data_IF_525911170021
#
_entry.id   IF_525911170021
#
_cell.length_a   1.000
_cell.length_b   1.000
_cell.length_c   1.000
_cell.angle_alpha   90.00
_cell.angle_beta   90.00
_cell.angle_gamma   90.00
#
_symmetry.space_group_name_H-M   'P 1'
#
loop_
_entity.id
_entity.type
_entity.pdbx_description
1 polymer ?
#
# COMPACT_ATOMS: atom_id res chain seq x y z
N UNK A 1 3.83 -21.02 -7.29
CA UNK A 1 5.15 -20.50 -7.02
C UNK A 1 4.93 -19.23 -7.45
N UNK A 2 4.71 -17.98 -6.82
CA UNK A 2 4.68 -16.86 -7.53
C UNK A 2 5.96 -15.95 -7.56
N UNK A 3 6.23 -15.38 -9.07
CA UNK A 3 7.21 -15.20 -9.08
C UNK A 3 7.66 -13.42 -8.31
N UNK A 4 8.67 -13.17 -7.82
CA UNK A 4 8.77 -11.79 -6.85
C UNK A 4 8.82 -10.93 -8.57
N UNK A 5 8.59 -10.84 -9.94
CA UNK A 5 8.01 -9.98 -10.68
C UNK A 5 6.31 -9.75 -10.85
N UNK A 6 5.25 -11.07 -10.49
CA UNK A 6 4.24 -10.62 -10.32
C UNK A 6 3.87 -10.38 -9.09
N UNK A 7 4.61 -10.70 -7.64
CA UNK A 7 4.24 -9.67 -6.91
C UNK A 7 4.95 -8.08 -6.89
N UNK A 8 5.70 -8.00 -7.06
CA UNK A 8 6.03 -6.89 -7.80
C UNK A 8 5.03 -5.77 -8.47
N UNK A 9 4.80 -6.75 -9.77
CA UNK A 9 3.58 -6.31 -10.77
C UNK A 9 1.68 -5.90 -9.90
N UNK A 10 1.99 -6.81 -8.82
CA UNK A 10 0.85 -6.14 -8.04
C UNK A 10 0.74 -5.28 -7.28
N UNK A 11 2.07 -4.94 -6.25
CA UNK A 11 2.32 -4.41 -5.52
C UNK A 11 1.91 -2.72 -6.11
N UNK A 12 3.09 -2.79 -7.38
CA UNK A 12 2.67 -1.00 -8.18
C UNK A 12 1.27 -1.04 -8.18
N UNK A 13 0.63 -2.18 -9.05
CA UNK A 13 -1.01 -1.72 -9.90
C UNK A 13 -1.76 -1.31 -8.95
N UNK A 14 -1.61 -2.02 -7.53
CA UNK A 14 -2.68 -1.46 -6.15
C UNK A 14 -1.71 -0.35 -5.59
N UNK A 15 -0.61 0.23 -5.66
CA UNK A 15 -0.45 1.87 -5.13
C UNK A 15 -0.84 2.48 -6.03
N UNK A 16 -0.60 2.41 -7.35
CA UNK A 16 -0.70 3.84 -8.57
C UNK A 16 -2.71 3.72 -8.39
N UNK A 17 -3.60 2.57 -7.80
CA UNK A 17 -5.29 3.07 -7.30
C UNK A 17 -5.04 3.77 -6.43
N UNK A 18 -4.22 3.43 -5.03
CA UNK A 18 -4.16 4.16 -3.98
C UNK A 18 -3.92 5.21 -4.13
N UNK A 19 -3.03 5.53 -4.86
CA UNK A 19 -2.21 6.81 -5.54
C UNK A 19 -2.86 8.04 -5.72
N UNK A 20 -3.75 7.70 -6.72
CA UNK A 20 -5.08 7.46 -7.61
C UNK A 20 -5.83 8.86 -6.99
N UNK A 21 -6.79 7.95 -5.53
CA UNK A 21 -7.17 8.29 -4.60
C UNK A 21 -6.66 8.84 -3.27
N UNK A 22 -5.58 9.06 -3.23
CA UNK A 22 -4.84 10.31 -2.04
C UNK A 22 -4.83 9.38 -1.05
N UNK A 23 -4.79 8.01 -1.25
CA UNK A 23 -5.43 6.79 0.19
C UNK A 23 -3.88 6.25 0.22
N UNK A 24 -2.50 6.72 -0.27
CA UNK A 24 -1.28 5.80 -0.69
C UNK A 24 -1.19 4.73 1.33
N UNK A 25 -1.05 5.79 2.48
CA UNK A 25 -0.55 5.55 3.87
C UNK A 25 -1.46 4.85 4.28
N UNK A 26 -2.77 5.38 4.11
CA UNK A 26 -3.57 4.51 4.72
C UNK A 26 -4.51 2.81 3.95
N UNK A 27 -4.56 2.78 2.73
CA UNK A 27 -4.29 1.48 2.04
C UNK A 27 -3.13 0.70 2.57
N UNK A 28 -1.99 1.04 2.34
CA UNK A 28 -0.94 0.48 2.89
C UNK A 28 -0.61 -0.16 3.91
N UNK A 29 -1.20 0.23 5.26
CA UNK A 29 -1.27 0.32 6.96
C UNK A 29 -2.57 -0.93 6.57
N UNK A 30 -3.69 -0.79 5.94
CA UNK A 30 -4.86 -1.52 6.05
C UNK A 30 -4.61 -3.00 5.58
N UNK A 31 -4.15 -2.65 4.45
CA UNK A 31 -3.46 -4.59 3.50
C UNK A 31 -2.49 -4.82 4.46
N UNK A 32 -1.29 -4.29 4.88
CA UNK A 32 -0.62 -4.94 6.10
C UNK A 32 -0.96 -5.67 7.30
N UNK A 33 -1.65 -5.30 7.60
CA UNK A 33 -2.92 -5.85 8.64
C UNK A 33 -3.54 -6.76 8.61
N UNK A 34 -4.04 -6.52 7.37
CA UNK A 34 -5.45 -7.80 7.01
C UNK A 34 -4.34 -8.81 6.51
N UNK A 35 -3.26 -8.82 5.78
CA UNK A 35 -1.95 -9.99 5.41
C UNK A 35 -1.91 -10.46 6.76
N UNK A 36 -1.55 -9.72 7.54
CA UNK A 36 -1.11 -10.20 8.50
C UNK A 36 -2.13 -11.01 9.75
N UNK A 37 -3.52 -10.63 9.52
CA UNK A 37 -4.24 -11.16 10.41
C UNK A 37 -4.51 -13.06 9.56
N UNK A 38 -4.77 -12.66 8.01
CA UNK A 38 -4.42 -13.93 7.20
C UNK A 38 -3.64 -14.81 7.97
N UNK A 39 -2.19 -14.26 7.91
CA UNK A 39 -0.80 -15.39 7.66
C UNK A 39 -1.29 -16.03 9.40
N UNK A 40 -2.35 -15.38 10.44
CA UNK A 40 -2.44 -15.75 12.04
C UNK A 40 -3.66 -17.41 11.47
N UNK A 41 -4.88 -16.99 10.44
CA UNK A 41 -5.50 -17.83 10.55
C UNK A 41 -5.32 -18.87 9.17
N UNK A 42 -5.07 -20.64 9.45
CA UNK A 42 -4.72 -21.54 8.38
C UNK A 42 -5.57 -21.61 7.91
N UNK A 43 -7.03 -21.85 8.71
CA UNK A 43 -8.33 -22.10 8.24
C UNK A 43 -8.87 -20.82 6.94
N UNK A 44 -8.73 -19.97 7.37
CA UNK A 44 -9.21 -18.50 6.61
C UNK A 44 -7.93 -18.41 5.45
N UNK A 45 -6.95 -18.86 5.03
CA UNK A 45 -5.94 -19.21 4.36
C UNK A 45 -6.11 -20.20 3.35
N UNK A 46 -6.51 -21.63 3.88
CA UNK A 46 -7.03 -22.50 3.14
C UNK A 46 -8.76 -22.51 2.53
N UNK A 47 -9.61 -21.59 3.34
CA UNK A 47 -10.76 -21.55 2.41
C UNK A 47 -10.32 -20.17 0.78
N UNK A 48 -9.64 -19.38 1.29
CA UNK A 48 -9.52 -18.32 -0.19
C UNK A 48 -8.55 -18.75 -0.83
N UNK A 49 -7.67 -19.95 -0.80
CA UNK A 49 -6.92 -20.52 -1.31
C UNK A 49 -7.38 -21.66 -2.25
N UNK A 50 -8.49 -22.20 -1.46
CA UNK A 50 -9.28 -23.21 -1.96
C UNK A 50 -10.12 -23.25 -3.41
N UNK A 51 -9.56 -23.82 -4.86
CA UNK A 51 -10.13 -23.86 -6.25
C UNK A 51 -11.46 -24.38 -6.06
N UNK A 52 -12.06 -24.89 -5.13
CA UNK A 52 -13.17 -25.61 -5.38
C UNK A 52 -14.08 -24.87 -4.56
N UNK A 53 -13.70 -23.74 -3.66
CA UNK A 53 -15.12 -22.91 -3.18
C UNK A 53 -15.41 -21.50 -4.28
N UNK A 54 -16.27 -21.34 -4.71
CA UNK A 54 -17.08 -20.56 -5.48
C UNK A 54 -16.49 -19.07 -5.23
N UNK A 55 -16.17 -18.41 -6.25
CA UNK A 55 -15.59 -17.13 -5.79
C UNK A 55 -16.47 -16.18 -4.84
N UNK A 56 -17.53 -16.08 -5.10
CA UNK A 56 -18.76 -15.33 -4.88
C UNK A 56 -18.36 -15.84 -2.97
N UNK A 57 -18.27 -17.17 -2.62
CA UNK A 57 -18.38 -17.19 -0.85
C UNK A 57 -16.94 -16.88 -0.65
N UNK A 58 -15.50 -16.76 -1.82
CA UNK A 58 -14.50 -16.22 -1.42
C UNK A 58 -14.89 -14.87 -1.11
N UNK A 59 -15.27 -13.96 -1.96
CA UNK A 59 -15.59 -12.25 -1.68
C UNK A 59 -16.60 -12.38 -0.32
N UNK A 60 -17.49 -13.29 -0.23
CA UNK A 60 -18.34 -13.10 0.60
C UNK A 60 -17.83 -13.02 2.14
N UNK A 61 -16.35 -14.03 2.25
CA UNK A 61 -15.93 -14.52 3.33
C UNK A 61 -15.39 -12.76 3.82
N UNK A 62 -14.93 -12.63 2.53
CA UNK A 62 -13.49 -10.94 2.60
C UNK A 62 -14.52 -10.10 3.29
N UNK A 63 -15.99 -10.20 2.68
CA UNK A 63 -16.91 -8.96 3.33
C UNK A 63 -16.96 -9.01 4.66
N UNK A 64 -17.37 -10.12 4.72
CA UNK A 64 -17.90 -10.35 6.10
C UNK A 64 -16.55 -10.48 7.42
N UNK A 65 -15.19 -10.40 7.00
CA UNK A 65 -14.34 -10.09 7.88
C UNK A 65 -13.63 -8.65 7.67
N UNK A 66 -13.77 -7.57 6.55
CA UNK A 66 -13.86 -6.41 6.43
C UNK A 66 -14.24 -5.25 6.32
N UNK A 67 -15.71 -6.02 6.42
CA UNK A 67 -16.49 -4.73 5.62
C UNK A 67 -16.79 -3.76 7.15
N UNK A 68 -17.26 -2.35 6.83
CA UNK A 68 -16.88 -1.28 7.92
C UNK A 68 -15.42 -1.50 8.49
N UNK A 69 -14.44 -2.00 8.25
CA UNK A 69 -12.92 -2.41 9.29
C UNK A 69 -12.19 -1.39 8.56
N UNK A 70 -12.50 -1.79 7.25
CA UNK A 70 -11.20 -0.86 6.17
C UNK A 70 -12.12 -0.23 5.39
N UNK A 71 -11.26 0.55 5.12
CA UNK A 71 -11.60 1.76 3.86
C UNK A 71 -12.48 1.12 2.52
N UNK A 72 -13.46 1.70 1.90
CA UNK A 72 -13.77 0.70 0.83
C UNK A 72 -12.68 0.29 -0.36
N UNK A 73 -12.01 0.81 -0.71
CA UNK A 73 -10.91 0.85 -1.32
C UNK A 73 -10.25 -0.33 -1.01
N UNK A 74 -9.51 -0.09 -0.18
CA UNK A 74 -8.58 -1.59 0.71
C UNK A 74 -9.42 -2.70 0.41
N UNK A 75 -10.59 -2.98 0.78
CA UNK A 75 -11.90 -3.87 0.75
C UNK A 75 -11.65 -4.79 -0.87
N UNK A 76 -11.97 -3.88 -1.58
CA UNK A 76 -12.22 -3.76 -3.07
C UNK A 76 -10.70 -4.54 -3.50
N UNK A 77 -9.32 -4.03 -3.10
CA UNK A 77 -8.06 -4.07 -3.31
C UNK A 77 -8.19 -6.08 -2.67
N UNK A 78 -7.94 -5.86 -1.53
CA UNK A 78 -8.48 -7.54 -1.18
C UNK A 78 -9.21 -8.40 -2.23
N UNK A 79 -10.30 -8.12 -2.38
CA UNK A 79 -11.20 -9.02 -3.24
C UNK A 79 -10.73 -9.16 -4.77
N UNK A 80 -10.11 -8.13 -4.96
CA UNK A 80 -9.30 -8.42 -6.54
C UNK A 80 -8.29 -9.56 -6.36
N UNK A 81 -7.65 -9.58 -5.30
CA UNK A 81 -6.21 -10.16 -5.36
C UNK A 81 -6.69 -11.55 -5.09
N UNK A 82 -8.06 -11.64 -4.30
CA UNK A 82 -8.80 -12.99 -4.12
C UNK A 82 -9.33 -13.52 -5.21
N UNK A 83 -9.51 -12.98 -5.95
CA UNK A 83 -10.19 -12.74 -7.30
C UNK A 83 -9.35 -13.30 -8.19
N UNK A 84 -8.46 -12.60 -8.24
CA UNK A 84 -7.36 -13.39 -9.49
C UNK A 84 -6.72 -14.95 -8.74
N UNK A 85 -6.88 -15.48 -7.79
CA UNK A 85 -6.64 -16.78 -6.94
C UNK A 85 -5.19 -16.24 -6.70
N UNK A 86 -4.89 -15.14 -5.90
CA UNK A 86 -3.47 -14.81 -5.64
C UNK A 86 -3.60 -14.63 -4.17
N UNK A 87 -4.68 -15.06 -3.25
CA UNK A 87 -4.57 -14.68 -2.03
C UNK A 87 -3.27 -15.36 -1.06
N UNK A 88 -2.67 -16.53 -1.38
CA UNK A 88 -1.70 -16.74 -0.97
C UNK A 88 -0.14 -15.55 -1.08
N UNK A 89 -0.60 -14.81 -1.79
CA UNK A 89 0.94 -13.91 -1.86
C UNK A 89 0.10 -12.61 -1.80
N UNK A 90 -0.55 -12.54 -0.93
CA UNK A 90 -1.18 -11.16 -0.46
C UNK A 90 -0.46 -10.88 0.53
N UNK A 91 0.42 -11.41 1.64
CA UNK A 91 1.20 -11.13 2.71
C UNK A 91 2.93 -10.37 1.64
N UNK A 92 2.95 -10.69 0.71
CA UNK A 92 4.23 -10.61 -0.09
C UNK A 92 4.24 -8.71 -0.80
N UNK A 93 2.91 -9.10 -1.17
CA UNK A 93 2.38 -8.07 -2.14
C UNK A 93 1.85 -6.74 -1.07
N UNK A 94 1.50 -7.18 0.26
CA UNK A 94 1.33 -5.82 1.27
C UNK A 94 2.90 -5.49 2.00
N UNK A 95 3.65 -6.80 1.83
CA UNK A 95 5.02 -5.97 2.32
C UNK A 95 5.08 -5.27 1.27
N UNK A 96 5.47 -5.74 -0.39
CA UNK A 96 6.07 -4.89 -1.30
C UNK A 96 5.85 -3.34 -1.11
N UNK A 97 4.38 -3.43 -1.15
CA UNK A 97 3.64 -2.23 -1.20
C UNK A 97 3.91 -1.56 0.19
N UNK A 98 4.09 -1.63 1.31
CA UNK A 98 4.45 -1.09 2.46
C UNK A 98 6.17 -0.27 2.07
N UNK A 99 6.76 -0.92 1.42
CA UNK A 99 8.03 -0.46 1.19
C UNK A 99 8.24 0.31 0.60
N UNK A 100 7.27 0.16 -1.09
CA UNK A 100 7.18 1.33 -1.83
C UNK A 100 6.42 2.79 -1.20
N UNK A 101 5.81 2.11 -0.55
CA UNK A 101 4.65 3.88 0.11
C UNK A 101 6.14 4.32 1.33
N UNK A 102 6.51 4.07 1.97
CA UNK A 102 7.56 3.96 2.97
C UNK A 102 9.12 5.16 2.11
N UNK A 103 9.54 4.25 0.80
CA UNK A 103 10.36 5.06 0.01
C UNK A 103 9.86 6.05 -0.58
N UNK A 104 8.65 5.81 -1.09
CA UNK A 104 7.99 7.79 -1.70
C UNK A 104 7.75 8.58 -0.08
N UNK A 105 7.28 8.32 1.06
CA UNK A 105 7.01 9.03 1.65
C UNK A 105 8.96 9.57 2.22
N UNK A 106 9.57 9.08 2.23
CA UNK A 106 10.92 9.26 2.89
C UNK A 106 11.10 9.85 1.56
N UNK A 107 11.35 10.18 0.04
CA UNK A 107 11.62 10.95 -0.78
C UNK A 107 11.06 12.36 -0.86
N UNK A 108 9.47 12.35 0.02
CA UNK A 108 9.18 13.75 -0.18
C UNK A 108 9.17 14.43 0.59
N UNK A 109 9.73 13.67 2.00
CA UNK A 109 10.17 14.37 3.08
C UNK A 109 11.99 15.04 2.74
N UNK A 110 12.93 14.67 2.27
CA UNK A 110 13.74 14.65 1.65
C UNK A 110 13.84 16.16 0.51
N UNK A 111 12.68 16.06 -0.33
CA UNK A 111 12.39 17.15 -1.48
C UNK A 111 12.05 18.53 -0.32
N UNK A 112 10.82 18.10 0.30
CA UNK A 112 10.85 19.13 1.46
C UNK A 112 11.82 19.74 2.02
N UNK A 113 12.69 19.34 2.55
CA UNK A 113 13.78 19.56 3.27
C UNK A 113 14.65 20.41 2.65
N UNK A 114 14.79 19.88 1.47
CA UNK A 114 15.70 20.47 0.11
C UNK A 114 15.13 21.63 -0.16
N UNK A 115 14.00 22.21 -0.26
CA UNK A 115 13.07 23.13 -1.08
C UNK A 115 13.36 24.39 0.51
N UNK A 116 13.03 23.96 1.32
CA UNK A 116 13.34 24.33 2.81
C UNK A 116 14.66 25.09 2.86
N UNK A 117 15.92 24.49 2.58
CA UNK A 117 17.02 24.63 3.00
C UNK A 117 17.43 25.37 1.75
N UNK A 118 16.85 25.27 0.58
CA UNK A 118 17.28 26.30 -0.63
C UNK A 118 16.56 27.94 -0.31
N UNK A 119 15.36 27.83 0.25
CA UNK A 119 14.74 29.28 0.86
C UNK A 119 15.28 29.85 2.01
N UNK A 120 16.18 29.04 2.81
CA UNK A 120 17.05 30.24 3.70
C UNK A 120 18.21 30.20 3.44
N UNK A 121 18.99 29.52 2.49
CA UNK A 121 20.01 30.48 1.95
C UNK A 121 19.90 31.35 0.71
N UNK A 122 18.64 31.45 0.34
CA UNK A 122 17.75 32.59 -0.93
C UNK A 122 17.74 33.50 0.13
N UNK A 123 17.24 33.63 1.49
CA UNK A 123 16.94 34.51 2.36
C UNK A 123 18.11 35.30 2.95
N UNK A 124 19.24 34.42 3.23
CA UNK A 124 20.40 34.63 3.62
C UNK A 124 21.45 35.70 2.77
N UNK A 125 21.71 35.03 1.19
CA UNK A 125 22.01 35.64 0.26
C UNK A 125 21.20 37.09 0.31
N UNK A 126 20.32 37.11 -0.25
CA UNK A 126 19.43 38.67 -0.05
C UNK A 126 19.87 39.49 1.72
N UNK A 127 20.05 39.31 2.40
CA UNK A 127 20.10 39.68 3.61
C UNK A 127 21.70 40.15 3.40
N UNK A 128 22.67 39.32 2.87
CA UNK A 128 24.20 39.96 2.94
C UNK A 128 23.95 40.73 1.70
N UNK A 129 23.54 40.89 0.32
CA UNK A 129 23.09 41.78 -0.39
C UNK A 129 22.87 43.05 -0.03
N UNK A 130 21.82 42.98 1.19
CA UNK A 130 20.82 44.30 1.40
C UNK A 130 22.16 44.95 2.26
N UNK A 131 22.98 44.37 2.43
CA UNK A 131 23.83 44.83 4.02
C UNK A 131 24.80 45.65 3.46
N UNK A 132 25.55 44.96 2.59
CA UNK A 132 26.50 45.63 1.49
C UNK A 132 26.27 46.96 0.59
N UNK A 133 24.81 47.54 0.53
CA UNK A 133 24.79 48.20 0.34
C UNK A 133 24.49 49.54 0.83
#
# INVERSE_FOLDING_TARGET
MASLDLVHGYAAGLLEVARAEGLVDRVSDELYRVARALETSTELRLALSDPRLPLERKQGIVEDLLGGRVLPLTLNLVSFVVAAGRSSDLAAIADRLAERAAAERDLAVAEVRTAFELDEETVRRLAESLSRA
#
